data_IF_180234521186
#
_entry.id   IF_180234521186
#
_cell.length_a   1.000
_cell.length_b   1.000
_cell.length_c   1.000
_cell.angle_alpha   90.00
_cell.angle_beta   90.00
_cell.angle_gamma   90.00
#
_symmetry.space_group_name_H-M   'P 1'
#
loop_
_entity.id
_entity.type
_entity.pdbx_description
1 polymer ?
#
# COMPACT_ATOMS: atom_id res chain seq x y z
N UNK A 1 -2.05 -0.86 -23.67
CA UNK A 1 -3.49 -1.57 -22.95
C UNK A 1 -2.91 -2.80 -21.43
N UNK A 2 -3.28 -2.48 -20.65
CA UNK A 2 -3.18 -3.06 -19.15
C UNK A 2 -3.80 -4.31 -19.46
N UNK A 3 -2.63 -5.35 -19.26
CA UNK A 3 -3.27 -6.76 -20.20
C UNK A 3 -3.16 -7.67 -18.29
N UNK A 4 -3.17 -6.98 -17.45
CA UNK A 4 -3.35 -7.83 -16.29
C UNK A 4 -4.43 -9.09 -15.92
N UNK A 5 -4.59 -9.58 -15.82
CA UNK A 5 -5.79 -10.64 -15.05
C UNK A 5 -5.66 -10.46 -13.74
N UNK A 6 -4.98 -10.18 -13.11
CA UNK A 6 -4.97 -9.71 -11.44
C UNK A 6 -6.04 -8.60 -10.93
N UNK A 7 -6.51 -9.21 -9.90
CA UNK A 7 -7.71 -8.27 -9.73
C UNK A 7 -6.64 -7.44 -8.31
N UNK A 8 -7.39 -6.35 -8.12
CA UNK A 8 -6.56 -5.39 -7.18
C UNK A 8 -7.83 -5.97 -5.56
N UNK A 9 -7.00 -5.66 -4.43
CA UNK A 9 -7.56 -6.62 -3.67
C UNK A 9 -8.67 -5.28 -2.99
N UNK A 10 -8.45 -4.19 -2.92
CA UNK A 10 -8.60 -2.75 -2.86
C UNK A 10 -10.00 -2.19 -3.56
N UNK A 11 -10.18 -2.06 -4.75
CA UNK A 11 -10.79 -1.73 -6.02
C UNK A 11 -11.77 -2.69 -6.70
N UNK A 12 -11.31 -3.75 -6.60
CA UNK A 12 -11.82 -4.90 -7.23
C UNK A 12 -11.54 -5.06 -8.91
N UNK A 13 -11.01 -3.75 -9.91
CA UNK A 13 -11.13 -4.30 -10.79
C UNK A 13 -9.89 -4.59 -10.68
N UNK A 14 -9.71 -5.45 -12.50
CA UNK A 14 -8.78 -6.23 -13.26
C UNK A 14 -7.54 -4.92 -13.65
N UNK A 15 -6.19 -4.50 -13.33
CA UNK A 15 -5.10 -4.07 -13.35
C UNK A 15 -4.06 -4.57 -13.12
N UNK A 16 -2.74 -4.14 -13.44
CA UNK A 16 -2.10 -4.48 -13.77
C UNK A 16 -1.22 -4.09 -11.81
N UNK A 17 -0.63 -5.35 -11.08
CA UNK A 17 -0.62 -4.40 -9.92
C UNK A 17 0.74 -3.69 -9.57
N UNK A 18 0.97 -3.37 -8.95
CA UNK A 18 2.42 -2.07 -8.52
C UNK A 18 2.77 -2.96 -6.94
N UNK A 19 4.07 -2.56 -6.48
CA UNK A 19 4.36 -2.60 -5.30
C UNK A 19 4.40 -1.22 -4.50
N UNK A 20 3.64 -1.25 -3.07
CA UNK A 20 3.73 -0.62 -2.48
C UNK A 20 4.50 -0.79 -0.94
N UNK A 21 5.27 -0.37 -1.02
CA UNK A 21 5.98 -0.28 0.74
C UNK A 21 4.72 0.18 2.13
N UNK A 22 4.62 -0.70 2.46
CA UNK A 22 3.34 -0.28 3.86
C UNK A 22 4.23 0.67 4.98
N UNK A 23 5.72 0.50 4.98
CA UNK A 23 6.34 1.32 5.53
C UNK A 23 7.23 2.27 4.80
N UNK A 24 6.92 3.47 4.58
CA UNK A 24 7.60 4.38 3.38
C UNK A 24 9.41 4.15 3.53
N UNK A 25 10.46 3.61 2.59
CA UNK A 25 11.80 3.77 2.78
C UNK A 25 12.14 5.15 3.23
N UNK A 26 11.47 6.26 3.02
CA UNK A 26 12.26 7.56 3.35
C UNK A 26 12.42 7.86 5.10
N UNK A 27 11.42 6.49 5.49
CA UNK A 27 11.18 7.13 7.54
C UNK A 27 11.54 5.81 7.84
N UNK A 28 11.52 4.83 7.09
CA UNK A 28 11.92 3.32 7.75
C UNK A 28 13.22 2.46 7.20
N UNK A 29 13.75 3.39 6.29
CA UNK A 29 15.14 2.35 5.45
C UNK A 29 15.06 0.94 5.08
N UNK A 30 15.78 -0.34 6.63
CA UNK A 30 15.73 -1.31 6.55
C UNK A 30 14.42 -2.11 6.52
N UNK A 31 13.61 -1.11 7.77
CA UNK A 31 12.34 -2.00 8.45
C UNK A 31 11.45 -2.09 7.10
N UNK A 32 11.15 -1.02 6.15
CA UNK A 32 10.39 -1.38 4.72
C UNK A 32 11.02 -2.25 4.17
N UNK A 33 10.07 -3.87 4.90
CA UNK A 33 9.99 -4.97 4.22
C UNK A 33 8.76 -5.55 4.17
N UNK A 34 7.67 -5.24 4.68
CA UNK A 34 6.07 -5.07 3.86
C UNK A 34 5.91 -4.67 2.88
N UNK A 35 5.74 -5.66 1.69
CA UNK A 35 5.47 -5.08 0.10
C UNK A 35 3.21 -5.57 0.17
N UNK A 36 2.71 -4.71 -0.46
CA UNK A 36 1.42 -4.72 -0.52
C UNK A 36 1.44 -4.65 -2.10
N UNK A 37 0.75 -5.54 -2.60
CA UNK A 37 0.10 -5.32 -4.54
C UNK A 37 -1.01 -4.53 -4.28
N UNK A 38 -1.27 -3.59 -4.99
CA UNK A 38 -2.20 -2.76 -5.38
C UNK A 38 -1.98 -1.94 -6.70
N UNK A 39 -3.60 -1.99 -7.44
CA UNK A 39 -3.31 -1.20 -8.68
C UNK A 39 -2.80 -0.11 -8.81
N UNK A 40 -2.16 0.33 -9.67
CA UNK A 40 -1.82 2.15 -9.27
C UNK A 40 -2.73 3.32 -9.07
N UNK A 41 -4.07 3.28 -9.14
CA UNK A 41 -4.85 3.85 -8.37
C UNK A 41 -4.85 3.78 -7.26
N UNK A 42 -4.76 2.88 -6.62
CA UNK A 42 -5.02 2.76 -5.22
C UNK A 42 -3.80 2.78 -4.54
N UNK A 43 -2.80 2.51 -5.24
CA UNK A 43 -1.73 3.25 -5.11
C UNK A 43 -0.85 4.61 -4.42
N UNK A 44 -1.84 5.09 -5.49
CA UNK A 44 -1.55 6.83 -5.53
C UNK A 44 -2.59 7.40 -4.11
N UNK A 45 -3.67 6.96 -4.05
CA UNK A 45 -4.51 7.11 -2.89
C UNK A 45 -3.97 7.13 -1.86
N UNK A 46 -3.27 5.44 -1.29
CA UNK A 46 -2.99 5.48 0.05
C UNK A 46 -1.67 6.33 -0.30
N UNK A 47 -0.85 6.50 -1.23
CA UNK A 47 0.25 7.54 -1.49
C UNK A 47 -0.02 8.93 -0.30
N UNK A 48 -1.22 9.51 -0.77
CA UNK A 48 -1.82 10.72 -0.53
C UNK A 48 -2.49 10.94 0.63
N UNK A 49 -2.39 9.70 1.21
CA UNK A 49 -2.79 9.56 2.93
C UNK A 49 -1.74 9.41 3.36
N UNK A 50 -0.43 9.19 2.87
CA UNK A 50 0.93 8.95 3.75
C UNK A 50 1.57 10.22 4.56
N UNK A 51 1.64 10.13 5.60
CA UNK A 51 2.64 11.59 6.18
C UNK A 51 3.74 11.79 5.07
N UNK A 52 3.72 13.20 5.32
CA UNK A 52 5.35 13.95 4.67
C UNK A 52 5.92 13.13 5.92
N UNK A 53 5.70 14.01 7.28
CA UNK A 53 7.00 13.72 8.11
C UNK A 53 6.63 12.23 8.78
N UNK A 54 7.91 11.80 9.37
CA UNK A 54 7.94 10.31 10.20
C UNK A 54 6.76 10.59 11.14
N UNK A 55 6.16 9.21 11.83
CA UNK A 55 5.19 8.84 12.33
C UNK A 55 5.39 7.72 12.80
N UNK A 56 4.54 7.24 13.88
CA UNK A 56 4.67 5.75 14.76
C UNK A 56 4.43 4.80 13.21
N UNK A 57 5.15 3.70 13.45
CA UNK A 57 4.81 2.44 12.22
C UNK A 57 3.39 2.27 12.29
N UNK A 58 2.70 2.18 13.72
CA UNK A 58 1.18 1.94 13.68
C UNK A 58 0.72 2.82 12.72
N UNK A 59 1.17 4.13 12.60
CA UNK A 59 0.29 5.41 12.08
C UNK A 59 -0.41 4.49 10.39
N UNK A 60 0.75 3.74 9.91
CA UNK A 60 1.26 3.45 8.68
C UNK A 60 0.12 2.15 8.16
N UNK A 61 0.55 1.47 9.26
CA UNK A 61 -0.53 0.14 9.24
C UNK A 61 -2.01 1.19 9.40
N UNK A 62 -2.15 1.53 10.27
CA UNK A 62 -3.97 2.00 10.49
C UNK A 62 -4.56 3.07 8.99
N UNK A 63 -3.73 3.52 8.20
CA UNK A 63 -3.85 4.38 6.95
C UNK A 63 -4.40 2.77 6.04
N UNK A 64 -3.98 1.75 5.94
CA UNK A 64 -3.87 0.66 4.97
C UNK A 64 -5.32 -0.01 5.30
N UNK A 65 -5.94 0.09 6.80
CA UNK A 65 -7.06 -0.52 6.96
C UNK A 65 -8.35 0.38 6.29
N UNK A 66 -7.97 1.98 6.49
CA UNK A 66 -9.26 2.63 5.66
C UNK A 66 -9.39 2.34 4.23
N UNK A 67 -8.03 1.43 3.82
CA UNK A 67 -8.68 1.08 2.51
C UNK A 67 -8.54 -0.45 2.15
N UNK A 68 -9.13 -1.20 3.58
CA UNK A 68 -9.84 -2.10 3.42
C UNK A 68 -8.51 -3.24 3.44
N UNK A 69 -7.01 -3.06 3.48
CA UNK A 69 -6.04 -3.74 3.77
C UNK A 69 -5.99 -4.23 4.89
N UNK A 70 -6.00 -5.08 5.32
CA UNK A 70 -5.56 -6.33 6.50
C UNK A 70 -4.48 -6.99 6.04
N UNK A 71 -3.65 -6.67 6.98
CA UNK A 71 -2.32 -7.12 7.12
C UNK A 71 -2.51 -8.40 8.34
N UNK A 72 -2.87 -9.27 7.73
CA UNK A 72 -2.93 -10.65 8.51
C UNK A 72 -1.50 -11.07 8.99
N UNK A 73 -0.39 -10.28 10.01
CA UNK A 73 0.59 -10.72 10.41
C UNK A 73 0.61 -10.44 11.75
N UNK A 74 0.27 -10.64 12.90
CA UNK A 74 1.34 -11.67 13.89
C UNK A 74 0.75 -12.54 14.39
#
# INVERSE_FOLDING_TARGET
MPSGNWVCPVCKEKRDPTRHHVLPKRHFKKRSKDILKVCRRCHDKIEMNMPRKEQPAVFYYKVLTLFGIFLDSV
#
